data_IF_317477794757
#
_entry.id   IF_317477794757
#
_cell.length_a   1.000
_cell.length_b   1.000
_cell.length_c   1.000
_cell.angle_alpha   90.00
_cell.angle_beta   90.00
_cell.angle_gamma   90.00
#
_symmetry.space_group_name_H-M   'P 1'
#
loop_
_entity.id
_entity.type
_entity.pdbx_description
1 polymer ?
#
# COMPACT_ATOMS: atom_id res chain seq x y z
N UNK A 1 -24.60 11.72 5.98
CA UNK A 1 -24.07 10.25 6.06
C UNK A 1 -22.73 10.21 4.88
N UNK A 2 -21.73 11.01 5.27
CA UNK A 2 -20.79 10.63 3.90
C UNK A 2 -20.15 9.40 4.26
N UNK A 3 -20.76 8.93 2.41
CA UNK A 3 -19.81 7.58 2.22
C UNK A 3 -18.47 7.31 2.52
N UNK A 4 -17.68 6.56 3.58
CA UNK A 4 -16.38 6.19 3.58
C UNK A 4 -15.76 6.32 2.37
N UNK A 5 -14.95 7.79 2.31
CA UNK A 5 -14.39 7.57 0.43
C UNK A 5 -12.88 7.09 0.94
N UNK A 6 -13.23 5.92 0.21
CA UNK A 6 -11.98 5.22 -0.13
C UNK A 6 -10.49 5.73 -0.26
N UNK A 7 -9.39 5.27 0.34
CA UNK A 7 -8.27 6.26 -0.30
C UNK A 7 -8.41 5.96 -1.72
N UNK A 8 -7.63 7.35 -2.19
CA UNK A 8 -7.27 8.16 -3.50
C UNK A 8 -6.87 6.57 -4.62
N UNK A 9 -7.32 6.20 -5.19
CA UNK A 9 -7.02 5.16 -5.67
C UNK A 9 -6.01 5.47 -7.18
N UNK A 10 -5.21 5.09 -7.68
CA UNK A 10 -4.60 5.66 -8.46
C UNK A 10 -4.98 4.53 -10.17
N UNK A 11 -5.79 5.66 -11.12
CA UNK A 11 -6.22 4.53 -12.58
C UNK A 11 -4.94 3.66 -12.57
N UNK A 12 -5.35 2.36 -13.26
CA UNK A 12 -4.98 1.39 -13.65
C UNK A 12 -4.30 0.43 -12.63
N UNK A 13 -3.61 0.90 -11.07
CA UNK A 13 -3.13 0.20 -10.52
C UNK A 13 -3.76 0.01 -9.13
N UNK A 14 -3.54 -1.18 -8.42
CA UNK A 14 -3.99 -1.21 -6.56
C UNK A 14 -3.18 -0.49 -6.07
N UNK A 15 -3.20 0.65 -6.40
CA UNK A 15 -2.02 1.54 -5.50
C UNK A 15 -3.29 2.60 -5.40
N UNK A 16 -2.89 2.81 -3.66
CA UNK A 16 -3.53 4.00 -3.15
C UNK A 16 -2.86 4.94 -2.71
N UNK A 17 -3.03 6.50 -2.25
CA UNK A 17 -2.69 7.80 -1.91
C UNK A 17 -3.69 8.42 -1.25
N UNK A 18 -2.91 8.33 0.21
CA UNK A 18 -4.03 9.15 1.45
C UNK A 18 -2.83 9.64 3.05
N UNK A 19 -3.75 10.17 3.61
CA UNK A 19 -3.00 10.47 4.57
C UNK A 19 -3.28 9.89 5.66
N UNK A 20 -2.55 9.95 6.66
CA UNK A 20 -2.34 8.82 7.98
C UNK A 20 -3.37 8.45 8.59
N UNK A 21 -4.88 9.20 8.49
CA UNK A 21 -6.20 8.94 8.91
C UNK A 21 -6.48 7.42 7.85
N UNK A 22 -5.75 7.55 6.86
CA UNK A 22 -6.28 6.47 6.16
C UNK A 22 -6.14 4.88 6.87
N UNK A 23 -4.98 4.94 7.73
CA UNK A 23 -5.03 3.63 8.76
C UNK A 23 -5.80 3.28 9.71
N UNK A 24 -6.66 4.67 10.55
CA UNK A 24 -7.55 4.34 11.12
C UNK A 24 -8.66 3.74 10.66
N UNK A 25 -8.82 3.23 9.33
CA UNK A 25 -9.98 2.67 8.60
C UNK A 25 -9.09 1.25 8.09
N UNK A 26 -9.64 0.26 8.98
CA UNK A 26 -9.19 -0.79 8.65
C UNK A 26 -9.95 -1.93 7.87
N UNK A 27 -11.28 -1.76 7.80
CA UNK A 27 -12.55 -2.65 7.24
C UNK A 27 -12.27 -2.40 5.32
N UNK A 28 -11.95 -0.94 5.65
CA UNK A 28 -11.45 0.14 3.87
C UNK A 28 -10.25 -0.78 3.38
N UNK A 29 -9.49 -0.37 4.04
CA UNK A 29 -7.83 -1.23 3.63
C UNK A 29 -7.96 -2.71 3.77
N UNK A 30 -8.98 -3.31 4.30
CA UNK A 30 -9.07 -5.12 3.93
C UNK A 30 -10.02 -4.87 2.53
N UNK A 31 -10.86 -3.83 2.35
CA UNK A 31 -11.76 -4.60 1.30
C UNK A 31 -11.42 -4.36 0.25
N UNK A 32 -10.13 -3.14 0.27
CA UNK A 32 -9.23 -3.01 -1.14
C UNK A 32 -8.21 -3.89 -1.25
N UNK A 33 -8.11 -4.41 -0.35
CA UNK A 33 -7.25 -5.88 -0.57
C UNK A 33 -5.27 -5.27 -0.52
N UNK A 34 -5.47 -4.02 0.42
CA UNK A 34 -3.92 -3.79 0.81
C UNK A 34 -3.52 -4.48 1.75
N UNK A 35 -2.15 -4.50 0.97
CA UNK A 35 -1.27 -5.73 1.59
C UNK A 35 -0.07 -5.15 2.15
N UNK A 36 0.75 -4.33 1.54
CA UNK A 36 1.89 -3.40 1.56
C UNK A 36 1.34 -1.79 2.27
N UNK A 37 1.64 -1.07 2.61
CA UNK A 37 1.97 0.28 3.32
C UNK A 37 2.99 0.21 3.76
N UNK A 38 3.41 1.98 2.73
CA UNK A 38 4.59 3.19 2.82
C UNK A 38 4.07 4.16 3.34
N UNK A 39 4.85 4.05 4.81
CA UNK A 39 4.40 5.89 5.35
C UNK A 39 5.99 6.42 4.97
N UNK A 40 5.74 7.37 4.99
CA UNK A 40 6.66 8.39 4.49
C UNK A 40 6.15 9.95 5.65
N UNK A 41 6.71 9.81 6.47
CA UNK A 41 6.42 10.87 7.22
C UNK A 41 7.35 10.13 8.88
N UNK A 42 8.18 11.72 9.22
CA UNK A 42 8.97 11.66 10.24
C UNK A 42 8.27 11.21 11.73
N UNK A 43 7.35 10.05 12.03
CA UNK A 43 6.50 9.76 13.04
C UNK A 43 7.08 8.01 13.43
N UNK A 44 7.26 8.13 15.05
CA UNK A 44 7.64 7.08 15.45
C UNK A 44 6.48 6.22 15.64
N UNK A 45 6.80 5.14 14.90
CA UNK A 45 5.67 3.87 15.51
C UNK A 45 5.67 3.30 16.16
N UNK A 46 4.61 2.58 17.24
CA UNK A 46 4.79 2.27 18.40
C UNK A 46 5.09 0.30 18.12
N UNK A 47 6.02 -0.02 18.26
CA UNK A 47 6.10 -1.82 18.13
C UNK A 47 4.72 -2.36 18.51
N UNK A 48 4.21 -3.02 17.04
CA UNK A 48 2.99 -3.62 16.64
C UNK A 48 1.58 -2.93 16.83
N UNK A 49 2.02 -1.87 16.56
CA UNK A 49 0.96 -0.54 16.05
C UNK A 49 -0.75 -1.41 15.41
N UNK A 50 -1.48 -1.32 16.13
CA UNK A 50 -2.88 -2.16 15.84
C UNK A 50 -2.97 -1.89 14.34
N UNK A 51 -3.27 -0.47 13.89
CA UNK A 51 -3.72 -0.09 12.76
C UNK A 51 -2.62 -0.89 10.99
N UNK A 52 -1.19 -1.06 11.60
CA UNK A 52 -0.15 -1.75 10.48
C UNK A 52 -0.46 -2.99 10.68
N UNK A 53 -0.56 -3.81 12.00
CA UNK A 53 -1.26 -5.51 11.93
C UNK A 53 -1.29 -6.02 10.83
N UNK A 54 -0.59 -7.00 10.31
CA UNK A 54 -1.06 -7.96 9.19
C UNK A 54 -0.46 -7.56 7.87
N UNK A 55 -0.07 -5.82 7.64
CA UNK A 55 0.30 -5.65 6.50
C UNK A 55 2.02 -5.77 6.47
N UNK A 56 2.59 -5.01 5.18
CA UNK A 56 3.66 -5.23 5.23
C UNK A 56 4.19 -3.83 5.61
N UNK A 57 5.10 -3.39 5.95
CA UNK A 57 5.24 -1.96 6.16
C UNK A 57 6.56 -1.16 5.64
N UNK A 58 6.67 -0.60 5.21
CA UNK A 58 7.71 0.13 5.04
C UNK A 58 8.17 1.76 5.17
N UNK A 59 8.74 2.17 6.35
CA UNK A 59 8.87 3.28 6.74
C UNK A 59 10.03 3.82 6.47
N UNK A 60 9.64 5.32 6.13
CA UNK A 60 10.41 6.68 4.98
C UNK A 60 10.49 7.47 6.49
N UNK A 61 11.26 7.44 7.51
CA UNK A 61 11.02 8.86 7.98
C UNK A 61 12.03 10.40 7.44
N UNK A 62 11.10 10.99 6.65
CA UNK A 62 11.18 12.22 5.95
C UNK A 62 9.98 12.76 6.17
N UNK A 63 10.52 13.95 7.08
CA UNK A 63 9.57 15.36 6.88
C UNK A 63 9.21 16.24 5.70
N UNK A 64 8.05 16.85 5.95
CA UNK A 64 7.59 17.13 4.59
C UNK A 64 8.28 18.71 4.67
N UNK A 65 9.81 18.60 3.98
CA UNK A 65 10.36 19.89 4.25
C UNK A 65 11.17 19.90 3.11
N UNK A 66 11.17 21.34 2.51
CA UNK A 66 12.29 21.43 1.75
C UNK A 66 13.47 20.74 1.31
N UNK A 67 14.52 20.24 2.09
CA UNK A 67 15.69 20.25 2.45
C UNK A 67 15.72 18.30 2.46
N UNK A 68 14.89 17.77 2.52
CA UNK A 68 15.04 16.46 2.76
C UNK A 68 14.76 15.68 1.35
N UNK A 69 15.58 14.64 1.51
CA UNK A 69 16.18 14.12 0.27
C UNK A 69 15.35 12.75 -0.33
N UNK A 70 14.35 13.23 -0.65
CA UNK A 70 13.33 12.01 -1.12
C UNK A 70 13.61 10.58 -1.84
N UNK A 71 14.29 11.43 -2.89
CA UNK A 71 15.15 11.01 -4.17
C UNK A 71 15.68 9.64 -3.70
N UNK A 72 16.68 10.14 -2.70
CA UNK A 72 17.68 8.60 -2.29
C UNK A 72 16.81 7.50 -1.88
N UNK A 73 15.61 7.35 -1.51
CA UNK A 73 14.50 6.47 -0.94
C UNK A 73 14.09 5.75 -2.37
N UNK A 74 13.89 6.50 -3.51
CA UNK A 74 13.33 6.09 -4.28
C UNK A 74 13.84 4.51 -4.69
N UNK A 75 14.55 4.12 -4.92
CA UNK A 75 14.79 2.61 -5.56
C UNK A 75 13.99 1.83 -4.46
N UNK A 76 14.20 1.76 -3.25
CA UNK A 76 14.10 1.00 -2.13
C UNK A 76 12.22 0.93 -2.14
N UNK A 77 11.34 2.36 -2.07
CA UNK A 77 9.97 2.50 -2.14
C UNK A 77 9.67 1.62 -3.30
N UNK A 78 10.25 2.17 -4.68
CA UNK A 78 9.91 1.59 -5.56
C UNK A 78 9.73 -0.07 -5.74
N UNK A 79 10.50 -1.01 -4.96
CA UNK A 79 11.20 -2.08 -5.44
C UNK A 79 9.87 -2.66 -4.50
N UNK A 80 9.72 -1.83 -3.48
CA UNK A 80 8.48 -2.13 -2.36
C UNK A 80 6.91 -2.20 -2.88
N UNK A 81 6.88 -0.97 -3.41
CA UNK A 81 5.71 -0.96 -3.86
C UNK A 81 5.49 -2.07 -5.30
N UNK A 82 6.55 -2.42 -6.43
CA UNK A 82 6.38 -3.31 -7.02
C UNK A 82 6.49 -4.18 -6.89
N UNK A 83 6.50 -5.04 -5.42
CA UNK A 83 6.48 -6.20 -4.89
C UNK A 83 4.81 -6.41 -4.35
N UNK A 84 4.15 -5.54 -3.80
CA UNK A 84 3.08 -5.50 -3.18
C UNK A 84 2.19 -5.12 -4.37
N UNK A 85 2.54 -5.03 -5.49
CA UNK A 85 1.44 -5.04 -6.86
C UNK A 85 1.47 -6.06 -7.44
N UNK A 86 2.81 -7.31 -7.74
CA UNK A 86 3.01 -8.27 -8.18
C UNK A 86 1.24 -9.53 -8.49
N UNK A 87 0.79 -9.22 -7.47
CA UNK A 87 -0.55 -10.17 -7.59
C UNK A 87 -1.14 -9.77 -7.69
N UNK A 88 -1.41 -7.50 -7.77
CA UNK A 88 -2.77 -7.02 -7.89
C UNK A 88 -3.83 -7.79 -8.78
N UNK A 89 -5.31 -7.15 -8.95
CA UNK A 89 -6.13 -7.80 -9.53
C UNK A 89 -6.14 -6.72 -11.03
N UNK A 90 -5.32 -5.23 -11.03
CA UNK A 90 -5.34 -4.92 -12.26
C UNK A 90 -3.79 -5.60 -13.26
N UNK A 91 -2.95 -6.21 -12.57
CA UNK A 91 -1.86 -6.30 -13.55
C UNK A 91 -1.96 -7.96 -14.00
N UNK A 92 -3.00 -8.54 -14.01
CA UNK A 92 -3.76 -9.73 -14.66
C UNK A 92 -4.17 -9.38 -15.75
N UNK A 93 -3.42 -9.45 -17.04
CA UNK A 93 -4.49 -9.82 -18.32
C UNK A 93 -5.03 -10.76 -18.22
N UNK A 94 -6.25 -10.76 -18.94
CA UNK A 94 -7.09 -12.00 -18.69
C UNK A 94 -6.18 -13.10 -20.23
N UNK A 95 -5.63 -13.87 -18.89
CA UNK A 95 -4.82 -14.90 -19.63
C UNK A 95 -6.30 -15.72 -19.57
N UNK A 96 -6.53 -16.87 -20.36
CA UNK A 96 -7.57 -18.47 -20.60
C UNK A 96 -6.90 -19.53 -19.71
N UNK A 97 -5.92 -19.42 -19.08
CA UNK A 97 -5.25 -20.46 -18.75
C UNK A 97 -5.71 -21.51 -17.54
N UNK A 98 -6.64 -22.07 -17.59
CA UNK A 98 -7.52 -23.35 -16.79
C UNK A 98 -6.25 -23.90 -16.36
N UNK A 99 -5.49 -24.35 -16.09
CA UNK A 99 -4.54 -24.41 -15.18
C UNK A 99 -3.53 -24.68 -14.40
N UNK A 100 -3.75 -24.23 -13.33
CA UNK A 100 -2.52 -24.32 -12.70
C UNK A 100 -3.38 -24.72 -10.86
N UNK A 101 -2.78 -26.07 -10.55
CA UNK A 101 -3.39 -26.69 -9.11
C UNK A 101 -1.74 -25.80 -7.73
N UNK A 102 -1.80 -24.72 -8.04
CA UNK A 102 -1.40 -23.67 -6.79
C UNK A 102 -1.58 -22.46 -6.47
N UNK A 103 -1.83 -22.59 -4.84
CA UNK A 103 -2.28 -21.34 -4.31
C UNK A 103 -1.99 -20.28 -4.48
N UNK A 104 -3.09 -19.79 -5.66
CA UNK A 104 -3.14 -18.31 -6.08
C UNK A 104 -2.87 -17.38 -5.03
N UNK A 105 -2.00 -16.58 -5.12
CA UNK A 105 -1.16 -15.33 -4.02
C UNK A 105 -2.42 -14.83 -3.86
N UNK A 106 -3.09 -14.26 -2.66
CA UNK A 106 -3.88 -13.09 -2.28
C UNK A 106 -3.64 -11.86 -2.75
N UNK A 107 -4.91 -11.11 -3.77
CA UNK A 107 -4.45 -10.61 -4.41
C UNK A 107 -3.90 -9.07 -3.49
N UNK A 108 -2.73 -8.11 -3.73
CA UNK A 108 -2.12 -6.99 -3.12
C UNK A 108 -2.54 -5.90 -3.48
N UNK A 109 -2.80 -5.16 -2.40
CA UNK A 109 -2.65 -3.62 -3.39
C UNK A 109 -2.22 -2.84 -2.40
N UNK A 110 -1.31 -1.72 -2.78
CA UNK A 110 -0.08 -0.76 -2.13
C UNK A 110 -1.19 0.43 -1.53
N UNK A 111 -1.06 0.91 0.32
CA UNK A 111 -1.15 2.31 0.53
C UNK A 111 0.15 3.09 0.23
N UNK A 112 0.05 4.35 0.46
CA UNK A 112 1.05 5.42 0.48
C UNK A 112 0.44 6.38 1.07
N UNK A 113 1.25 6.53 1.97
CA UNK A 113 0.52 7.80 2.98
C UNK A 113 2.20 8.61 3.44
N UNK A 114 1.45 9.69 4.27
CA UNK A 114 1.80 10.57 5.29
C UNK A 114 1.49 11.61 6.32
#
# INVERSE_FOLDING_TARGET
MDVPALPSKVPGYDLYIDGFQALRRPKILQDANISHVVSVLDWKFANNWAALRGFQHLHIPLDDVYDSNILSFFPRSNAFIHEGLKHSRSSKPASNDANDSGVNPLPGGVLVHW
#
